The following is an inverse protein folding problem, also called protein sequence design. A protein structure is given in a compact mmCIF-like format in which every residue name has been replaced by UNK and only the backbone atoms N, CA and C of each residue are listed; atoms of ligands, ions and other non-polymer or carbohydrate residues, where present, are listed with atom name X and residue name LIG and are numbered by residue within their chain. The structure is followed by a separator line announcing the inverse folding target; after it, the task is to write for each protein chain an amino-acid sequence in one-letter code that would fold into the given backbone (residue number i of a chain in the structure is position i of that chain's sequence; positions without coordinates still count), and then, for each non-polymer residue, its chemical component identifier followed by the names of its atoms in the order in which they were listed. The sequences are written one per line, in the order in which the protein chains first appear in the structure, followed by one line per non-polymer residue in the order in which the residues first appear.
data_IF_393091168396
#
_entry.id   IF_393091168396
#
_cell.length_a   1.000
_cell.length_b   1.000
_cell.length_c   1.000
_cell.angle_alpha   90.00
_cell.angle_beta   90.00
_cell.angle_gamma   90.00
#
_symmetry.space_group_name_H-M   'P 1'
#
loop_
_entity.id
_entity.type
_entity.pdbx_description
1 polymer ?
#
# COMPACT_ATOMS: atom_id res chain seq x y z
N UNK A 1 5.24 8.42 -18.29
CA UNK A 1 3.95 7.84 -17.72
C UNK A 1 4.59 6.30 -17.15
N UNK A 2 4.01 6.07 -15.88
CA UNK A 2 4.48 4.36 -15.40
C UNK A 2 3.06 3.60 -15.40
N UNK A 3 2.84 2.75 -15.47
CA UNK A 3 2.11 1.86 -15.43
C UNK A 3 2.06 0.62 -14.50
N UNK A 4 1.19 -0.03 -13.88
CA UNK A 4 1.35 -0.91 -13.04
C UNK A 4 0.67 -2.13 -13.58
N UNK A 5 0.91 -3.09 -13.82
CA UNK A 5 0.06 -4.73 -14.36
C UNK A 5 -0.08 -5.46 -13.48
N UNK A 6 -1.08 -6.11 -13.59
CA UNK A 6 -1.75 -7.06 -12.68
C UNK A 6 -2.11 -8.30 -13.41
N UNK A 7 -2.02 -9.42 -13.01
CA UNK A 7 -2.74 -10.91 -13.43
C UNK A 7 -3.79 -10.65 -12.58
N UNK A 8 -5.00 -11.34 -13.31
CA UNK A 8 -6.70 -11.61 -13.00
C UNK A 8 -6.17 -12.22 -12.20
N UNK A 9 -5.09 -13.73 -12.10
CA UNK A 9 -4.85 -14.69 -11.03
C UNK A 9 -3.56 -14.46 -10.47
N UNK A 10 -3.47 -13.67 -9.43
CA UNK A 10 -2.83 -14.09 -8.49
C UNK A 10 -2.87 -13.44 -6.92
N UNK A 11 -2.17 -13.81 -6.33
CA UNK A 11 -1.86 -13.31 -4.79
C UNK A 11 -0.74 -12.92 -4.11
N UNK A 12 -0.68 -12.32 -3.29
CA UNK A 12 0.84 -11.82 -2.33
C UNK A 12 1.20 -10.85 -3.57
N UNK A 13 0.96 -10.19 -4.78
CA UNK A 13 2.03 -9.39 -5.23
C UNK A 13 2.16 -10.15 -6.61
N UNK A 14 2.00 -11.53 -6.61
CA UNK A 14 2.78 -12.04 -7.90
C UNK A 14 2.36 -11.91 -9.14
N UNK A 15 3.05 -11.97 -9.66
CA UNK A 15 3.20 -11.37 -11.24
C UNK A 15 3.07 -9.67 -11.40
N UNK A 16 2.85 -9.14 -10.34
CA UNK A 16 3.22 -7.30 -10.14
C UNK A 16 4.32 -7.01 -11.15
N UNK A 17 4.27 -5.87 -11.60
CA UNK A 17 5.68 -5.49 -11.94
C UNK A 17 5.12 -3.55 -12.79
N UNK A 18 6.06 -3.04 -12.91
CA UNK A 18 6.10 -1.50 -12.96
C UNK A 18 6.48 -1.75 -14.64
N UNK A 19 5.35 -0.97 -15.33
CA UNK A 19 6.36 -0.87 -16.87
C UNK A 19 6.17 0.58 -17.50
N UNK A 20 7.14 1.28 -17.73
CA UNK A 20 6.80 2.69 -18.96
C UNK A 20 6.09 2.17 -20.34
N UNK A 21 6.10 1.26 -20.27
CA UNK A 21 4.92 1.00 -22.10
C UNK A 21 4.10 -0.25 -21.76
N UNK A 22 2.91 0.65 -21.95
CA UNK A 22 1.62 -0.01 -21.62
C UNK A 22 1.04 -1.27 -22.43
N UNK A 23 1.64 -0.62 -23.92
CA UNK A 23 1.77 -1.90 -25.25
C UNK A 23 2.20 -2.82 -25.28
N UNK A 24 3.16 -3.23 -24.49
CA UNK A 24 3.97 -4.39 -24.53
C UNK A 24 2.87 -5.87 -24.83
N UNK A 25 3.39 -6.61 -24.92
CA UNK A 25 2.50 -7.81 -24.71
C UNK A 25 2.78 -8.19 -23.40
N UNK A 26 1.87 -9.49 -23.40
CA UNK A 26 1.63 -10.25 -21.98
C UNK A 26 1.09 -11.44 -21.91
N UNK A 27 1.29 -12.25 -20.98
CA UNK A 27 0.87 -13.47 -20.67
C UNK A 27 -0.22 -13.65 -19.66
N UNK A 28 -1.55 -13.78 -20.47
CA UNK A 28 -2.69 -14.20 -19.72
C UNK A 28 -3.41 -12.86 -19.53
N UNK A 29 -4.61 -13.12 -19.24
CA UNK A 29 -5.44 -11.66 -18.83
C UNK A 29 -4.86 -10.75 -17.49
N UNK A 30 -4.94 -9.92 -17.93
CA UNK A 30 -4.50 -8.38 -17.02
C UNK A 30 -5.12 -7.48 -16.56
N UNK A 31 -4.78 -6.68 -15.94
CA UNK A 31 -5.18 -5.02 -15.61
C UNK A 31 -3.76 -4.32 -16.04
N UNK A 32 -4.24 -3.70 -17.00
CA UNK A 32 -3.04 -2.15 -16.89
C UNK A 32 -3.39 -0.87 -16.55
N UNK A 33 -3.12 -0.50 -15.37
CA UNK A 33 -3.77 0.57 -14.59
C UNK A 33 -2.13 1.77 -14.18
N UNK A 34 -2.83 3.21 -14.51
CA UNK A 34 -1.40 4.25 -14.31
C UNK A 34 -1.31 3.76 -12.68
N UNK A 35 0.08 3.96 -12.50
CA UNK A 35 0.74 3.99 -11.38
C UNK A 35 0.53 5.38 -10.64
N UNK A 36 0.27 5.31 -9.42
CA UNK A 36 0.53 6.78 -8.54
C UNK A 36 1.83 7.03 -8.82
N UNK A 37 2.65 7.85 -9.12
CA UNK A 37 4.06 8.44 -9.61
C UNK A 37 4.20 9.38 -8.09
N UNK A 38 3.53 9.62 -7.25
CA UNK A 38 2.94 11.10 -6.28
C UNK A 38 2.58 10.22 -5.32
N UNK A 39 2.75 9.07 -4.51
CA UNK A 39 2.30 8.90 -2.92
C UNK A 39 2.29 9.15 -2.24
N UNK A 40 1.24 9.38 -1.38
CA UNK A 40 1.56 9.96 0.21
C UNK A 40 2.91 9.16 0.91
N UNK A 41 3.84 9.82 1.71
CA UNK A 41 5.13 8.62 1.94
C UNK A 41 4.93 8.46 3.42
N UNK A 42 5.28 7.68 4.16
CA UNK A 42 5.29 7.15 5.29
C UNK A 42 6.76 6.81 6.07
N UNK A 43 7.51 8.20 6.46
CA UNK A 43 8.90 8.39 6.88
C UNK A 43 9.74 7.92 5.10
N UNK A 44 9.22 8.54 4.34
CA UNK A 44 9.79 8.40 3.06
C UNK A 44 9.69 6.68 2.42
N UNK A 45 8.75 6.16 2.79
CA UNK A 45 8.63 4.73 2.17
C UNK A 45 6.97 4.61 1.75
N UNK A 46 7.14 4.46 0.71
CA UNK A 46 5.72 3.97 -0.26
C UNK A 46 5.22 3.29 0.79
N UNK A 47 3.70 3.38 1.18
CA UNK A 47 2.88 2.44 2.05
C UNK A 47 1.55 2.44 1.61
N UNK A 48 0.26 1.14 1.56
CA UNK A 48 -0.69 0.99 1.63
C UNK A 48 -2.03 0.58 3.05
N UNK A 49 -2.78 0.94 3.09
CA UNK A 49 -3.88 0.65 3.79
C UNK A 49 -4.45 -0.65 3.87
N UNK A 50 -4.74 -1.86 4.82
CA UNK A 50 -5.89 -2.56 4.81
C UNK A 50 -6.71 -2.56 5.51
N UNK A 51 -8.47 -1.76 5.35
CA UNK A 51 -8.91 -1.41 6.05
C UNK A 51 -9.54 -2.81 5.83
N UNK A 52 -10.64 -3.20 7.45
CA UNK A 52 -11.22 -4.03 7.62
C UNK A 52 -12.77 -3.61 7.26
N UNK A 53 -13.43 -4.38 6.96
CA UNK A 53 -15.10 -4.09 6.05
C UNK A 53 -16.15 -4.94 6.62
N UNK A 54 -17.08 -5.52 7.25
CA UNK A 54 -17.84 -5.96 7.67
C UNK A 54 -19.16 -5.58 6.96
N UNK A 55 -20.04 -6.52 5.35
CA UNK A 55 -21.35 -6.25 5.45
C UNK A 55 -21.93 -6.94 6.05
N UNK A 56 -23.30 -6.51 6.73
CA UNK A 56 -23.71 -7.44 7.56
C UNK A 56 -25.36 -7.96 6.51
N UNK A 57 -25.31 -6.83 5.69
CA UNK A 57 -26.90 -6.73 4.83
C UNK A 57 -26.37 -6.03 3.41
N UNK A 58 -26.68 -6.41 2.17
CA UNK A 58 -26.52 -5.53 1.19
C UNK A 58 -27.99 -5.17 0.65
N UNK A 59 -28.91 -6.00 0.30
CA UNK A 59 -30.43 -5.03 0.13
C UNK A 59 -31.15 -5.22 1.25
N UNK A 60 -32.13 -4.70 1.30
CA UNK A 60 -32.65 -3.38 1.03
C UNK A 60 -31.89 -1.90 0.79
N UNK A 61 -31.25 -1.84 1.89
CA UNK A 61 -30.32 -0.97 2.28
C UNK A 61 -29.13 -1.74 2.74
N UNK A 62 -27.71 -1.05 2.17
CA UNK A 62 -26.13 -1.97 3.15
C UNK A 62 -26.49 -1.59 4.27
N UNK A 63 -25.75 -2.36 5.18
CA UNK A 63 -25.63 -2.55 6.62
C UNK A 63 -23.98 -2.81 6.32
N UNK A 64 -23.05 -1.87 6.41
CA UNK A 64 -21.52 -1.84 6.47
C UNK A 64 -21.14 -1.15 7.68
N UNK A 65 -20.39 -2.16 8.10
CA UNK A 65 -19.31 -1.61 9.31
C UNK A 65 -18.00 -1.10 8.91
N UNK A 66 -17.01 -0.30 9.08
CA UNK A 66 -15.58 -0.35 9.02
C UNK A 66 -15.23 -0.20 9.94
N UNK A 67 -14.55 -1.17 10.29
CA UNK A 67 -13.40 -1.52 11.93
C UNK A 67 -12.28 -0.04 11.83
N UNK A 68 -12.12 0.40 13.11
CA UNK A 68 -11.51 1.37 13.20
C UNK A 68 -9.59 1.24 12.97
N UNK A 69 -9.50 0.14 13.47
CA UNK A 69 -8.07 -0.89 13.32
C UNK A 69 -7.92 -1.91 11.94
N UNK A 70 -6.97 -1.44 11.49
CA UNK A 70 -6.84 -2.18 10.40
C UNK A 70 -4.74 -2.46 10.20
N UNK A 71 -4.53 -2.50 8.59
CA UNK A 71 -3.00 -2.77 8.78
C UNK A 71 -2.24 -1.88 7.60
N UNK A 72 -1.74 -1.04 8.39
CA UNK A 72 -0.55 -0.21 6.93
C UNK A 72 0.60 -1.37 7.19
N UNK A 73 0.79 -1.24 5.27
CA UNK A 73 1.96 -2.22 5.23
C UNK A 73 2.69 -1.21 4.19
N UNK A 74 4.13 -0.84 4.45
CA UNK A 74 5.11 -0.04 4.08
C UNK A 74 6.07 -1.08 2.96
N UNK A 75 6.39 -0.36 2.36
CA UNK A 75 7.64 -0.95 1.73
C UNK A 75 9.15 -0.76 2.59
N UNK A 76 10.35 -1.46 1.99
CA UNK A 76 11.26 -1.39 2.70
C UNK A 76 12.82 -0.95 2.25
N UNK A 77 12.39 -0.09 0.91
CA UNK A 77 13.46 0.97 0.42
C UNK A 77 12.64 2.17 0.27
N UNK A 78 13.72 2.86 0.48
CA UNK A 78 13.20 4.85 0.34
C UNK A 78 12.35 4.65 -1.18
N UNK A 79 11.41 5.59 -1.27
CA UNK A 79 10.15 5.74 -2.07
C UNK A 79 10.89 6.55 -3.25
N UNK A 80 11.29 5.98 -4.15
CA UNK A 80 12.06 7.19 -5.40
C UNK A 80 10.76 7.07 -6.93
N UNK A 81 10.48 7.99 -7.18
CA UNK A 81 9.47 8.10 -8.36
C UNK A 81 10.03 6.86 -9.79
N UNK A 82 9.22 6.51 -10.27
CA UNK A 82 9.41 5.66 -11.31
C UNK A 82 10.38 5.64 -12.16
N UNK A 83 11.71 5.53 -12.66
CA UNK A 83 12.75 5.27 -13.78
C UNK A 83 12.83 4.18 -14.48
N UNK A 84 13.03 4.24 -15.30
CA UNK A 84 13.67 2.52 -16.62
C UNK A 84 14.86 2.01 -15.49
N UNK A 85 15.26 2.95 -14.67
CA UNK A 85 16.44 1.96 -13.87
C UNK A 85 16.00 1.07 -12.99
N UNK A 86 14.54 1.49 -12.17
CA UNK A 86 14.04 1.50 -10.60
C UNK A 86 12.76 0.55 -11.23
N UNK A 87 12.16 0.58 -12.28
CA UNK A 87 10.48 0.00 -12.84
C UNK A 87 10.72 -1.48 -12.09
N UNK A 88 12.02 -2.47 -12.04
CA UNK A 88 11.92 -3.50 -11.72
C UNK A 88 12.24 -3.83 -9.98
N UNK A 89 12.25 -2.79 -9.25
CA UNK A 89 12.93 -2.72 -7.98
C UNK A 89 11.75 -2.39 -7.40
N UNK A 90 10.83 -3.77 -7.12
CA UNK A 90 9.54 -4.25 -6.31
C UNK A 90 9.78 -3.76 -4.88
N UNK A 91 11.11 -3.76 -4.16
CA UNK A 91 10.88 -3.09 -2.89
C UNK A 91 10.92 -1.68 -2.23
N UNK A 92 11.14 -1.10 -3.27
CA UNK A 92 10.09 0.16 -3.77
C UNK A 92 9.44 0.39 -3.60
N UNK A 93 8.47 -0.01 -4.61
CA UNK A 93 7.11 0.44 -5.53
C UNK A 93 6.07 -0.69 -4.62
N UNK A 94 6.31 -2.09 -4.39
CA UNK A 94 5.36 -2.86 -3.69
C UNK A 94 5.24 -3.29 -2.08
N UNK A 95 4.40 -3.31 -1.55
CA UNK A 95 4.07 -3.06 -0.21
C UNK A 95 3.75 -4.55 0.65
N UNK A 96 3.97 -5.30 -0.25
CA UNK A 96 3.16 -6.92 0.13
C UNK A 96 4.28 -7.50 1.05
N UNK A 97 3.34 -7.50 1.50
CA UNK A 97 4.71 -8.61 2.42
C UNK A 97 5.03 -9.99 2.19
N UNK A 98 4.72 -10.34 1.37
CA UNK A 98 5.10 -11.19 0.50
C UNK A 98 6.59 -11.49 -0.36
N UNK A 99 6.72 -10.13 -0.84
CA UNK A 99 7.51 -9.21 -1.36
C UNK A 99 8.31 -8.92 -0.56
N UNK A 100 8.02 -8.47 0.44
CA UNK A 100 9.08 -7.69 1.53
C UNK A 100 9.78 -8.47 2.88
N UNK A 101 8.92 -9.21 3.06
CA UNK A 101 9.34 -10.83 3.80
C UNK A 101 10.49 -11.40 3.65
N UNK A 102 11.35 -11.26 2.60
CA UNK A 102 12.57 -12.08 1.99
C UNK A 102 13.69 -10.79 1.89
N UNK A 103 13.34 -9.47 2.25
CA UNK A 103 14.44 -8.89 2.15
C UNK A 103 15.06 -8.18 3.33
N UNK A 104 15.95 -7.69 2.87
CA UNK A 104 17.15 -7.63 4.74
C UNK A 104 16.53 -6.50 5.36
N UNK A 105 15.98 -5.88 4.76
CA UNK A 105 15.31 -4.24 5.37
C UNK A 105 14.02 -4.52 5.96
N UNK A 106 13.64 -6.12 6.06
CA UNK A 106 12.16 -6.15 5.99
C UNK A 106 12.05 -5.80 8.08
N UNK A 107 11.07 -5.46 8.80
CA UNK A 107 11.38 -4.84 9.87
C UNK A 107 9.86 -5.35 10.70
N UNK A 108 9.82 -7.06 11.11
CA UNK A 108 9.06 -7.55 11.87
C UNK A 108 8.10 -6.54 12.74
N UNK A 109 6.96 -6.69 13.07
CA UNK A 109 6.27 -5.99 14.25
C UNK A 109 6.34 -7.68 15.13
N UNK A 110 6.83 -7.19 16.51
CA UNK A 110 7.21 -8.01 17.41
C UNK A 110 6.31 -7.67 19.06
N UNK A 111 5.76 -6.08 18.60
CA UNK A 111 4.68 -5.37 19.85
C UNK A 111 3.78 -4.91 19.27
N UNK A 112 2.71 -5.11 18.73
CA UNK A 112 1.23 -4.30 18.18
C UNK A 112 1.48 -2.98 19.13
N UNK A 113 1.76 -2.13 20.27
CA UNK A 113 1.51 -1.41 20.82
C UNK A 113 2.80 -0.26 20.70
N UNK A 114 3.88 -0.94 20.41
CA UNK A 114 5.25 -0.16 19.88
C UNK A 114 5.94 -0.80 18.38
N UNK A 115 5.02 -0.46 17.25
CA UNK A 115 5.08 -0.53 16.10
C UNK A 115 5.28 0.27 14.72
N UNK A 116 5.98 1.61 15.48
CA UNK A 116 6.01 2.27 14.78
C UNK A 116 7.58 2.46 13.67
N UNK A 117 8.30 1.11 13.48
CA UNK A 117 9.37 1.30 12.86
C UNK A 117 9.07 -0.28 12.23
N UNK A 118 7.95 -0.81 12.21
CA UNK A 118 7.39 -2.30 11.66
C UNK A 118 6.90 -1.72 10.37
N UNK A 119 7.61 -2.86 9.41
CA UNK A 119 7.21 -3.01 7.56
C UNK A 119 5.41 -2.68 7.75
N UNK A 120 5.25 -3.68 9.32
CA UNK A 120 3.66 -3.95 9.55
C UNK A 120 2.83 -3.58 10.52
N UNK A 121 2.52 -2.10 10.56
CA UNK A 121 1.59 -1.75 11.93
C UNK A 121 0.19 -1.47 11.37
N UNK A 122 -0.51 -1.12 12.75
CA UNK A 122 -1.64 -0.16 12.70
C UNK A 122 -1.91 1.12 11.88
N UNK A 123 -3.03 0.61 11.69
CA UNK A 123 -3.52 1.97 10.51
C UNK A 123 -3.85 3.16 11.47
N UNK A 124 -3.82 3.01 12.59
CA UNK A 124 -4.30 4.24 13.51
C UNK A 124 -2.66 4.39 14.09
N UNK A 125 -1.62 3.66 14.04
CA UNK A 125 -0.03 4.34 14.26
C UNK A 125 0.53 4.82 12.62
N UNK A 126 -0.01 4.83 11.61
CA UNK A 126 0.48 5.22 10.77
C UNK A 126 -0.16 5.97 10.61
N UNK A 127 -1.68 6.42 10.30
CA UNK A 127 -2.64 7.71 10.28
C UNK A 127 -1.77 8.67 11.38
N UNK A 128 -1.37 8.50 12.56
CA UNK A 128 -0.87 9.64 13.12
C UNK A 128 0.09 10.06 13.07
N UNK A 129 1.28 9.09 11.86
CA UNK A 129 2.37 9.74 12.15
C UNK A 129 2.55 10.11 10.61
N UNK A 130 1.52 10.21 9.81
CA UNK A 130 1.39 10.62 8.25
C UNK A 130 0.71 11.74 8.66
N UNK A 131 -0.13 12.35 9.91
CA UNK A 131 -0.56 13.99 10.15
C UNK A 131 0.49 14.56 10.70
N UNK A 132 1.31 13.80 11.52
CA UNK A 132 2.52 14.71 12.02
C UNK A 132 3.53 14.97 11.24
N UNK A 133 3.87 14.34 10.27
CA UNK A 133 4.90 14.53 9.09
C UNK A 133 4.28 15.44 8.02
N UNK A 134 3.29 15.63 7.54
CA UNK A 134 2.68 15.99 6.64
C UNK A 134 1.51 17.39 6.46
N UNK A 135 1.39 17.11 7.74
CA UNK A 135 0.37 18.37 8.70
C UNK A 135 -1.04 18.09 8.08
N UNK A 136 -1.99 18.70 9.08
CA UNK A 136 -3.37 17.91 9.01
C UNK A 136 -3.97 18.71 7.61
N UNK A 137 -3.57 19.80 7.12
CA UNK A 137 -4.05 20.62 6.07
C UNK A 137 -3.88 19.55 4.56
N UNK A 138 -3.07 18.26 4.47
CA UNK A 138 -2.37 17.07 3.49
C UNK A 138 -2.91 16.03 4.27
N UNK A 139 -3.12 15.42 5.30
CA UNK A 139 -3.47 14.04 5.77
C UNK A 139 -4.21 14.72 7.19
N UNK A 140 -5.38 14.16 7.71
CA UNK A 140 -5.98 14.60 8.72
C UNK A 140 -6.57 13.06 9.21
N UNK A 141 -6.16 12.71 10.70
CA UNK A 141 -6.65 11.24 10.82
C UNK A 141 -8.23 11.92 11.65
N UNK A 142 -8.49 12.61 11.52
CA UNK A 142 -10.35 13.42 11.89
C UNK A 142 -10.86 12.93 10.73
N UNK A 143 -10.72 13.70 9.01
CA UNK A 143 -11.15 13.26 8.41
C UNK A 143 -11.04 11.62 7.60
N UNK A 144 -9.67 11.51 7.82
CA UNK A 144 -9.80 9.60 7.26
C UNK A 144 -10.70 8.96 8.09
N UNK A 145 -11.10 9.07 9.53
CA UNK A 145 -11.97 8.12 10.13
C UNK A 145 -13.14 8.99 10.59
N UNK A 146 -13.71 10.09 9.55
CA UNK A 146 -14.74 10.59 9.69
C UNK A 146 -15.84 9.80 8.80
N UNK A 147 -16.64 8.54 9.23
CA UNK A 147 -17.18 7.83 8.22
C UNK A 147 -19.23 8.55 8.85
#
# INVERSE_FOLDING_TARGET
NAYIVKPDEGAGGDGIYITADPSQPRHGTCVVQEYCTKPLLLGGLKCDFRVYVTVVRAFPAPAVFVHREGLARVAVLPYEPPTRGNLSTAAIHLTNCSISKHHSAFVPNTDAHADQSSTRRRLTTAAAQLEAEHGPTTFSVDRFFAA
#
